data_IF_273387111668
#
_entry.id   IF_273387111668
#
_cell.length_a   1.000
_cell.length_b   1.000
_cell.length_c   1.000
_cell.angle_alpha   90.00
_cell.angle_beta   90.00
_cell.angle_gamma   90.00
#
_symmetry.space_group_name_H-M   'P 1'
#
loop_
_entity.id
_entity.type
_entity.pdbx_description
1 polymer ?
#
# COMPACT_ATOMS: atom_id res chain seq x y z
N UNK A 1 -0.48 -5.16 -24.05
CA UNK A 1 0.65 -3.71 -23.61
C UNK A 1 0.32 -2.51 -22.80
N UNK A 2 0.16 -2.75 -21.04
CA UNK A 2 -0.73 -1.99 -20.28
C UNK A 2 -0.14 -0.68 -20.74
N UNK A 3 -0.86 0.61 -20.37
CA UNK A 3 -0.18 2.15 -20.53
C UNK A 3 -0.65 2.88 -18.87
N UNK A 4 -1.96 2.68 -18.34
CA UNK A 4 -1.97 2.54 -17.04
C UNK A 4 -1.06 1.64 -16.17
N UNK A 5 -0.74 2.48 -14.92
CA UNK A 5 0.23 1.40 -14.20
C UNK A 5 -0.43 2.11 -12.72
N UNK A 6 -0.96 1.01 -11.90
CA UNK A 6 -1.45 1.44 -10.71
C UNK A 6 -0.22 0.85 -9.75
N UNK A 7 0.07 1.62 -8.52
CA UNK A 7 0.86 1.02 -7.72
C UNK A 7 0.41 0.83 -6.40
N UNK A 8 0.46 0.06 -5.27
CA UNK A 8 0.62 0.49 -3.79
C UNK A 8 1.60 0.97 -3.29
N UNK A 9 1.70 1.37 -2.41
CA UNK A 9 2.73 2.26 -1.45
C UNK A 9 3.60 1.37 -0.30
N UNK A 10 3.08 0.53 0.65
CA UNK A 10 3.65 -0.15 1.16
C UNK A 10 3.18 -1.82 1.01
N UNK A 11 4.81 -1.86 1.06
CA UNK A 11 4.65 -3.41 0.12
C UNK A 11 5.32 -3.53 -0.82
N UNK A 12 5.08 -2.33 -1.91
CA UNK A 12 5.22 -2.38 -3.47
C UNK A 12 6.42 -1.72 -3.69
N UNK A 13 5.97 -0.02 -3.26
CA UNK A 13 7.17 0.65 -3.29
C UNK A 13 8.15 0.73 -2.43
N UNK A 14 7.73 0.69 -1.44
CA UNK A 14 8.79 0.85 0.12
C UNK A 14 8.36 -0.14 1.29
N UNK A 15 9.25 -0.70 1.74
CA UNK A 15 9.18 -1.68 2.69
C UNK A 15 9.15 -0.67 4.50
N UNK A 16 7.85 -0.76 4.87
CA UNK A 16 7.43 0.22 5.61
C UNK A 16 7.13 -0.38 6.99
N UNK A 17 7.57 -1.79 7.03
CA UNK A 17 7.57 -2.56 8.36
C UNK A 17 7.96 -1.86 9.54
N UNK A 18 9.09 -0.86 9.59
CA UNK A 18 9.56 -0.56 10.59
C UNK A 18 8.85 0.20 11.38
N UNK A 19 8.65 1.36 10.23
CA UNK A 19 7.67 2.79 10.97
C UNK A 19 6.56 2.40 11.42
N UNK A 20 5.59 1.59 10.49
CA UNK A 20 4.01 0.88 11.34
C UNK A 20 4.00 0.13 12.55
N UNK A 21 4.93 -0.89 12.29
CA UNK A 21 5.07 -1.90 13.87
C UNK A 21 5.57 -1.01 15.09
N UNK A 22 6.50 -0.04 14.80
CA UNK A 22 6.64 0.54 16.18
C UNK A 22 5.64 1.71 16.43
N UNK A 23 5.08 2.03 15.39
CA UNK A 23 3.39 3.27 15.83
C UNK A 23 2.78 2.37 16.35
N UNK A 24 2.46 0.72 15.99
CA UNK A 24 1.68 0.16 16.33
C UNK A 24 2.11 -0.68 18.02
N UNK A 25 3.35 -0.93 18.79
CA UNK A 25 4.08 -0.94 19.51
C UNK A 25 4.15 -0.07 20.57
N UNK A 26 4.01 1.51 20.26
CA UNK A 26 3.87 2.62 20.81
C UNK A 26 2.32 2.58 21.36
N UNK A 27 1.68 2.79 20.14
CA UNK A 27 0.24 2.32 21.13
C UNK A 27 -0.35 1.82 22.17
N UNK A 28 0.25 0.30 21.77
CA UNK A 28 -0.15 -0.68 22.79
C UNK A 28 0.42 -0.41 23.92
N UNK A 29 1.47 0.44 24.19
CA UNK A 29 2.70 0.35 25.19
C UNK A 29 1.95 1.46 25.67
N UNK A 30 0.55 2.47 25.56
CA UNK A 30 -0.29 3.63 25.76
C UNK A 30 -1.33 2.71 26.72
N UNK A 31 -1.73 0.97 26.53
CA UNK A 31 -2.40 0.71 27.09
C UNK A 31 -1.93 -0.49 28.22
N UNK A 32 -0.46 -0.48 28.72
CA UNK A 32 0.63 -1.10 29.12
C UNK A 32 0.94 -2.45 28.82
N UNK A 33 0.22 -3.02 26.95
CA UNK A 33 0.91 -4.04 26.47
C UNK A 33 2.57 -3.89 25.93
N UNK A 34 2.93 -5.02 26.25
CA UNK A 34 4.29 -4.96 25.82
C UNK A 34 4.41 -6.35 24.56
N UNK A 35 5.67 -5.85 23.50
CA UNK A 35 5.35 -6.54 22.39
C UNK A 35 7.12 -6.94 22.47
N UNK A 36 6.91 -8.04 22.32
CA UNK A 36 8.63 -8.41 23.18
C UNK A 36 8.99 -8.99 21.75
N UNK A 37 8.28 -9.40 20.37
CA UNK A 37 8.89 -9.19 18.93
C UNK A 37 7.97 -8.34 18.43
N UNK A 38 8.63 -7.51 17.62
CA UNK A 38 7.84 -6.46 16.14
C UNK A 38 7.45 -7.17 15.18
N UNK A 39 7.95 -8.45 14.84
CA UNK A 39 7.47 -9.37 14.13
C UNK A 39 6.12 -9.78 13.72
N UNK A 40 5.64 -10.20 15.04
CA UNK A 40 4.25 -10.45 15.36
C UNK A 40 3.24 -9.19 14.92
N UNK A 41 3.62 -7.98 14.92
CA UNK A 41 2.76 -6.86 14.16
C UNK A 41 2.50 -6.85 12.75
N UNK A 42 3.62 -7.18 12.10
CA UNK A 42 3.23 -7.64 10.76
C UNK A 42 2.06 -7.82 10.08
N UNK A 43 1.28 -8.17 10.63
CA UNK A 43 -0.39 -8.68 10.43
C UNK A 43 -1.01 -7.17 10.42
N UNK A 44 -0.43 -5.50 10.91
CA UNK A 44 -1.02 -4.27 10.85
C UNK A 44 -0.48 -3.63 9.33
N UNK A 45 0.21 -4.48 8.74
CA UNK A 45 0.65 -3.77 7.45
C UNK A 45 -0.27 -4.52 6.28
N UNK A 46 -0.95 -3.60 5.69
CA UNK A 46 -1.92 -3.54 4.66
C UNK A 46 -3.53 -3.30 4.96
N UNK A 47 -4.18 -4.13 6.30
CA UNK A 47 -5.62 -4.01 6.74
C UNK A 47 -5.85 -2.53 7.02
N UNK A 48 -6.95 -2.36 7.59
CA UNK A 48 -7.33 -1.11 8.20
C UNK A 48 -6.54 -1.29 9.60
N UNK A 49 -6.40 -0.52 10.11
CA UNK A 49 -5.60 -0.17 11.68
C UNK A 49 -6.88 -0.76 12.61
N UNK A 50 -7.93 -0.22 11.89
CA UNK A 50 -8.98 -0.89 13.65
C UNK A 50 -9.27 -2.37 13.61
N UNK A 51 -9.50 -2.84 12.61
CA UNK A 51 -9.65 -4.51 11.84
C UNK A 51 -9.00 -5.11 12.82
N UNK A 52 -7.46 -4.44 13.22
CA UNK A 52 -6.23 -5.16 13.40
C UNK A 52 -6.30 -5.14 14.73
N UNK A 53 -6.48 -3.60 15.09
CA UNK A 53 -6.90 -3.67 16.89
C UNK A 53 -7.95 -4.39 17.61
N UNK A 54 -9.09 -4.41 16.04
CA UNK A 54 -9.98 -5.20 17.55
C UNK A 54 -9.99 -6.88 16.74
N UNK A 55 -9.20 -7.62 15.84
CA UNK A 55 -9.57 -8.60 15.57
C UNK A 55 -8.05 -9.53 16.47
N UNK A 56 -6.92 -8.55 16.81
CA UNK A 56 -5.73 -9.25 17.71
C UNK A 56 -5.65 -8.50 18.45
N UNK A 57 -6.11 -7.88 19.04
CA UNK A 57 -6.20 -7.44 20.81
C UNK A 57 -7.49 -7.18 21.48
N UNK A 58 -8.80 -7.34 20.76
CA UNK A 58 -9.71 -7.49 20.96
C UNK A 58 -10.50 -6.12 21.80
N UNK A 59 -10.11 -4.99 21.07
CA UNK A 59 -10.21 -3.84 21.56
C UNK A 59 -11.65 -2.89 21.34
N UNK A 60 -12.16 -2.32 21.73
CA UNK A 60 -13.32 -1.76 21.59
C UNK A 60 -13.40 -0.69 20.70
N UNK A 61 -14.60 -0.65 19.78
CA UNK A 61 -14.48 0.36 19.22
C UNK A 61 -13.69 1.96 19.66
N UNK A 62 -14.31 2.02 20.65
CA UNK A 62 -13.24 3.31 21.70
C UNK A 62 -12.21 3.57 21.45
N UNK A 63 -11.81 1.95 21.96
CA UNK A 63 -10.21 1.73 22.15
C UNK A 63 -9.44 1.86 20.48
N UNK A 64 -9.72 1.13 19.69
CA UNK A 64 -9.46 1.29 18.87
C UNK A 64 -9.19 2.83 18.00
N UNK A 65 -9.88 3.66 18.42
CA UNK A 65 -10.01 5.20 17.93
C UNK A 65 -8.78 5.68 19.12
N UNK A 66 -8.68 5.71 19.81
CA UNK A 66 -7.59 6.28 21.06
C UNK A 66 -6.22 5.52 20.68
N UNK A 67 -6.26 4.00 19.85
CA UNK A 67 -5.26 3.37 19.56
C UNK A 67 -4.29 3.50 18.24
N UNK A 68 -5.65 4.41 17.83
CA UNK A 68 -5.18 4.85 15.98
C UNK A 68 -4.65 6.18 16.39
N UNK A 69 -5.17 7.20 17.30
CA UNK A 69 -4.50 8.01 17.51
C UNK A 69 -2.88 8.61 17.93
N UNK A 70 -2.82 7.58 19.17
CA UNK A 70 -1.61 7.55 19.49
C UNK A 70 -0.44 6.41 18.65
N UNK A 71 -1.14 5.81 17.50
CA UNK A 71 -0.13 5.14 16.14
C UNK A 71 0.22 6.43 15.13
N UNK A 72 -1.13 7.22 15.16
CA UNK A 72 -0.66 8.59 14.51
C UNK A 72 0.35 9.46 14.99
N UNK A 73 0.02 9.44 16.35
CA UNK A 73 1.58 10.38 17.34
C UNK A 73 2.72 9.80 17.54
N UNK A 74 2.94 8.88 17.23
CA UNK A 74 4.22 8.39 16.87
C UNK A 74 4.66 8.58 15.45
N UNK A 75 3.82 8.06 14.41
CA UNK A 75 3.67 7.57 12.91
C UNK A 75 4.18 9.12 12.44
N UNK A 76 3.48 9.97 12.41
CA UNK A 76 3.53 10.95 11.80
C UNK A 76 5.09 11.94 12.32
N UNK A 77 5.71 11.78 13.46
CA UNK A 77 6.91 12.68 13.52
C UNK A 77 8.18 11.36 13.28
N UNK A 78 8.04 9.95 13.22
CA UNK A 78 8.94 8.78 13.36
C UNK A 78 8.60 7.81 12.07
N UNK A 79 7.82 7.19 12.30
CA UNK A 79 7.06 6.11 11.65
C UNK A 79 7.04 6.37 10.16
N UNK A 80 7.14 7.87 9.68
CA UNK A 80 6.93 7.67 8.23
C UNK A 80 8.28 7.98 7.76
N UNK A 81 9.81 8.06 8.50
CA UNK A 81 10.92 7.69 8.03
C UNK A 81 11.32 6.94 8.58
N UNK A 82 10.41 5.90 9.05
CA UNK A 82 11.22 4.35 9.11
C UNK A 82 11.12 3.55 7.93
N UNK A 83 11.15 4.02 7.11
CA UNK A 83 10.63 3.21 5.81
C UNK A 83 11.95 3.13 5.05
N UNK A 84 11.94 2.39 4.20
CA UNK A 84 12.68 1.94 2.99
C UNK A 84 12.20 1.53 1.35
N UNK A 85 12.99 2.51 0.62
CA UNK A 85 12.31 2.14 -0.85
C UNK A 85 13.34 1.00 -1.52
N UNK A 86 12.40 -0.18 -1.89
CA UNK A 86 12.85 -1.52 -2.23
C UNK A 86 13.69 -1.44 -3.37
N UNK A 87 14.74 -2.31 -3.63
CA UNK A 87 15.71 -2.12 -4.36
C UNK A 87 14.97 -2.16 -5.60
N UNK A 88 15.47 -1.63 -6.98
CA UNK A 88 15.24 -1.14 -8.33
C UNK A 88 14.19 -0.92 -8.25
N UNK A 89 13.28 -0.28 -7.47
CA UNK A 89 12.29 0.08 -7.68
C UNK A 89 12.13 1.72 -8.20
N UNK A 90 13.02 2.38 -8.00
CA UNK A 90 13.09 4.06 -8.96
C UNK A 90 13.57 3.58 -10.57
N UNK A 91 14.34 2.59 -10.57
CA UNK A 91 15.03 2.03 -12.11
C UNK A 91 13.82 1.74 -12.80
N UNK A 92 12.70 0.95 -12.36
CA UNK A 92 11.33 0.87 -12.77
C UNK A 92 10.47 1.93 -13.47
N UNK A 93 10.13 2.49 -12.18
CA UNK A 93 9.36 3.69 -12.33
C UNK A 93 10.49 4.19 -13.27
N UNK A 94 11.66 4.95 -12.94
CA UNK A 94 12.11 5.46 -14.61
C UNK A 94 11.99 5.01 -15.63
N UNK A 95 12.09 3.79 -15.77
CA UNK A 95 12.07 2.90 -17.43
C UNK A 95 10.54 3.10 -18.09
N UNK A 96 9.47 2.70 -16.99
CA UNK A 96 8.09 3.22 -17.71
C UNK A 96 7.68 4.63 -17.66
N UNK A 97 8.46 5.34 -17.40
CA UNK A 97 7.98 7.05 -17.48
C UNK A 97 9.02 7.00 -19.45
N UNK A 98 9.68 6.44 -19.09
CA UNK A 98 10.55 6.62 -20.32
C UNK A 98 9.80 6.04 -21.42
N UNK A 99 9.36 5.20 -21.41
CA UNK A 99 8.22 4.18 -21.80
C UNK A 99 6.71 5.16 -22.29
N UNK A 100 6.45 5.97 -21.99
CA UNK A 100 5.61 6.95 -21.72
C UNK A 100 3.98 6.22 -21.05
N UNK A 101 4.57 5.68 -20.19
CA UNK A 101 3.73 5.19 -19.35
C UNK A 101 2.70 6.39 -18.36
N UNK A 102 1.59 6.16 -17.85
CA UNK A 102 0.89 6.70 -16.50
C UNK A 102 1.25 5.85 -15.66
N UNK A 103 1.36 6.73 -14.44
CA UNK A 103 1.79 5.93 -13.15
C UNK A 103 1.10 6.84 -12.28
N UNK A 104 -0.17 5.87 -11.26
CA UNK A 104 -0.59 6.46 -10.31
C UNK A 104 -0.13 5.54 -9.05
N UNK A 105 -0.27 6.30 -7.78
CA UNK A 105 -0.39 5.25 -6.65
C UNK A 105 -1.67 5.11 -6.35
N UNK A 106 -2.10 4.05 -5.69
CA UNK A 106 -3.52 3.73 -5.40
C UNK A 106 -3.75 2.91 -3.88
N UNK A 107 -3.25 3.46 -3.02
CA UNK A 107 -2.79 2.91 -1.39
C UNK A 107 -4.08 3.27 -0.43
N UNK A 108 -4.20 2.28 0.50
CA UNK A 108 -4.71 2.33 1.71
C UNK A 108 -4.32 3.28 2.50
N UNK A 109 -3.13 3.69 2.62
CA UNK A 109 -2.68 4.44 3.38
C UNK A 109 -3.03 5.79 3.34
N UNK A 110 -3.54 6.90 4.15
CA UNK A 110 -3.71 8.76 3.70
C UNK A 110 -3.02 9.11 2.56
N UNK A 111 -3.51 9.98 1.63
CA UNK A 111 -3.28 10.80 0.95
C UNK A 111 -2.03 11.70 1.00
N UNK A 112 -1.88 12.30 2.47
CA UNK A 112 -1.00 13.45 3.02
C UNK A 112 -0.04 12.44 3.05
N UNK A 113 0.24 11.26 4.02
CA UNK A 113 1.13 10.42 4.41
C UNK A 113 2.01 10.20 3.20
N UNK A 114 1.26 9.54 2.27
CA UNK A 114 2.23 8.75 0.79
C UNK A 114 2.22 10.25 0.48
N UNK A 115 2.13 11.35 0.09
CA UNK A 115 2.74 12.41 -0.83
C UNK A 115 4.04 12.49 0.17
N UNK A 116 3.95 12.96 1.07
CA UNK A 116 5.12 13.27 2.48
C UNK A 116 6.39 12.02 2.38
N UNK A 117 5.90 10.64 2.45
CA UNK A 117 6.89 9.67 2.09
C UNK A 117 6.90 9.39 0.47
N UNK A 118 6.11 9.54 -0.54
CA UNK A 118 7.08 9.76 -1.94
C UNK A 118 7.82 10.63 -2.48
N UNK A 119 8.02 12.21 -1.94
CA UNK A 119 8.35 13.36 -1.83
C UNK A 119 10.00 12.99 -0.57
N UNK A 120 9.74 12.42 0.18
CA UNK A 120 11.02 12.40 1.08
C UNK A 120 11.86 10.98 0.27
N UNK A 121 11.31 10.43 -0.44
CA UNK A 121 12.12 9.53 -0.72
C UNK A 121 12.54 9.99 -2.47
N UNK A 122 12.37 11.02 -2.99
CA UNK A 122 12.62 11.44 -4.27
C UNK A 122 11.65 10.48 -5.33
N UNK A 123 10.52 9.99 -5.06
CA UNK A 123 9.67 9.09 -5.91
C UNK A 123 8.16 10.03 -6.51
N UNK A 124 8.15 11.45 -5.69
CA UNK A 124 6.52 11.66 -6.24
C UNK A 124 6.85 11.93 -7.68
N UNK A 125 7.96 12.92 -8.32
CA UNK A 125 7.80 13.46 -9.40
C UNK A 125 7.68 11.71 -10.45
N UNK A 126 7.32 10.86 -9.99
CA UNK A 126 7.22 9.93 -11.14
C UNK A 126 5.44 9.30 -11.15
N UNK A 127 5.14 9.85 -10.34
CA UNK A 127 3.69 9.89 -10.53
C UNK A 127 2.82 10.97 -11.07
N UNK A 128 2.20 10.62 -12.22
CA UNK A 128 0.78 11.77 -12.90
C UNK A 128 0.00 11.98 -11.63
N UNK A 129 -0.11 10.96 -10.51
CA UNK A 129 -1.34 10.64 -9.67
C UNK A 129 -1.35 10.38 -8.21
N UNK A 130 -1.51 10.63 -7.14
CA UNK A 130 -1.37 10.13 -5.75
C UNK A 130 -2.74 9.84 -5.28
N UNK A 131 -3.40 8.26 -5.70
CA UNK A 131 -4.75 8.48 -5.12
C UNK A 131 -4.95 7.60 -3.71
N UNK A 132 -4.85 8.05 -2.60
CA UNK A 132 -4.58 7.97 -1.15
C UNK A 132 -6.30 7.42 -0.19
N UNK A 133 -5.78 7.05 0.53
CA UNK A 133 -7.39 7.04 1.93
C UNK A 133 -7.54 8.71 2.15
N UNK A 134 -8.59 8.79 2.66
CA UNK A 134 -9.00 10.40 3.19
C UNK A 134 -8.62 10.03 4.88
N UNK A 135 -8.41 10.76 5.93
CA UNK A 135 -8.22 10.85 6.85
C UNK A 135 -9.10 10.48 7.80
N UNK A 136 -10.63 10.99 7.25
CA UNK A 136 -11.59 10.44 7.91
C UNK A 136 -12.41 9.44 7.41
N UNK A 137 -11.38 8.64 6.70
CA UNK A 137 -11.71 7.11 6.61
C UNK A 137 -13.26 7.02 5.40
N UNK A 138 -13.63 8.08 5.15
CA UNK A 138 -14.60 7.91 3.89
C UNK A 138 -14.40 7.13 2.83
N UNK A 139 -12.83 6.91 1.98
CA UNK A 139 -12.38 6.16 0.96
C UNK A 139 -10.98 5.62 2.13
N UNK A 140 -11.34 4.31 1.98
CA UNK A 140 -10.39 3.50 2.86
C UNK A 140 -10.01 1.99 2.66
N UNK A 141 -10.80 1.98 1.59
CA UNK A 141 -11.17 0.49 0.87
C UNK A 141 -10.13 0.62 -0.38
N UNK A 142 -9.08 -0.64 -0.76
CA UNK A 142 -8.66 -0.41 -1.93
C UNK A 142 -9.35 -0.38 -3.28
N UNK A 143 -10.58 -0.67 -3.19
CA UNK A 143 -11.78 -0.71 -4.39
C UNK A 143 -11.72 1.03 -4.73
N UNK A 144 -12.48 1.39 -3.33
CA UNK A 144 -12.62 2.70 -3.32
C UNK A 144 -11.18 3.85 -3.87
N UNK A 145 -10.27 3.46 -3.38
CA UNK A 145 -8.94 4.19 -3.71
C UNK A 145 -8.74 4.12 -5.23
N UNK A 146 -8.71 2.87 -5.81
CA UNK A 146 -8.43 2.90 -7.24
C UNK A 146 -9.91 3.24 -7.96
N UNK A 147 -10.80 3.27 -7.44
CA UNK A 147 -11.75 4.05 -8.24
C UNK A 147 -11.83 5.38 -8.34
N UNK A 148 -11.42 6.17 -7.19
CA UNK A 148 -10.93 7.40 -7.46
C UNK A 148 -10.40 7.80 -7.84
N UNK A 149 -8.64 6.88 -7.85
CA UNK A 149 -7.53 6.89 -8.97
C UNK A 149 -8.39 6.91 -10.23
N UNK A 150 -9.21 6.26 -10.62
CA UNK A 150 -9.54 6.29 -12.04
C UNK A 150 -10.32 7.58 -12.68
N UNK A 151 -11.58 7.63 -11.86
CA UNK A 151 -12.05 8.48 -12.02
C UNK A 151 -11.18 9.78 -12.09
N UNK A 152 -10.86 10.26 -11.28
CA UNK A 152 -9.87 11.64 -11.23
C UNK A 152 -9.04 12.29 -12.36
N UNK A 153 -8.13 10.83 -13.28
CA UNK A 153 -7.29 10.84 -14.01
C UNK A 153 -8.44 9.98 -15.45
N UNK A 154 -9.68 10.14 -15.53
CA UNK A 154 -10.40 9.65 -16.50
C UNK A 154 -9.97 8.49 -17.70
N UNK A 155 -9.64 7.59 -16.74
CA UNK A 155 -9.15 6.22 -17.41
C UNK A 155 -10.55 5.58 -17.61
N UNK A 156 -10.66 5.29 -18.96
CA UNK A 156 -11.74 4.33 -19.59
C UNK A 156 -11.19 3.04 -19.85
N UNK A 157 -9.64 3.30 -20.00
CA UNK A 157 -9.09 1.59 -20.81
C UNK A 157 -9.05 0.83 -19.59
N UNK A 158 -9.75 -0.35 -19.54
CA UNK A 158 -9.33 -0.76 -18.13
C UNK A 158 -8.34 -1.96 -18.75
N UNK A 159 -8.57 -2.42 -20.36
CA UNK A 159 -8.41 -3.57 -20.99
C UNK A 159 -6.98 -3.44 -21.22
N UNK A 160 -6.05 -1.78 -20.95
CA UNK A 160 -4.79 -1.44 -20.96
C UNK A 160 -4.47 -0.68 -19.18
N UNK A 161 -5.07 -1.19 -18.51
CA UNK A 161 -4.73 -0.91 -16.76
C UNK A 161 -4.35 -1.96 -15.87
N UNK A 162 -2.96 -1.70 -15.35
CA UNK A 162 -3.13 -2.89 -14.01
C UNK A 162 -2.52 -2.34 -12.96
N UNK A 163 -3.06 -3.26 -11.64
CA UNK A 163 -2.29 -2.81 -10.36
C UNK A 163 -1.41 -3.85 -9.71
N UNK A 164 -0.45 -3.19 -9.31
CA UNK A 164 0.79 -3.92 -8.52
C UNK A 164 0.41 -3.67 -7.40
N UNK A 165 0.70 -5.41 -6.60
CA UNK A 165 0.03 -4.74 -4.76
C UNK A 165 1.30 -6.04 -4.65
N UNK A 166 1.21 -5.88 -3.25
CA UNK A 166 1.51 -7.54 -2.34
C UNK A 166 0.68 -7.86 -1.19
N UNK A 167 -0.95 -7.39 -1.55
CA UNK A 167 -1.88 -8.04 -0.76
C UNK A 167 -2.81 -8.62 -1.80
N UNK A 168 -3.75 -9.39 -1.03
CA UNK A 168 -5.18 -9.63 -1.72
C UNK A 168 -5.85 -8.59 -1.95
N UNK A 169 -5.78 -7.64 -0.83
CA UNK A 169 -6.67 -6.42 -1.08
C UNK A 169 -6.20 -5.66 -2.35
N UNK A 170 -5.45 -5.78 -3.90
CA UNK A 170 -4.63 -4.94 -4.14
C UNK A 170 -5.36 -6.02 -5.53
N UNK A 171 -5.42 -7.16 -5.91
CA UNK A 171 -6.09 -8.06 -6.18
C UNK A 171 -7.51 -7.90 -6.56
N UNK A 172 -8.32 -7.98 -5.30
CA UNK A 172 -9.39 -7.96 -5.31
C UNK A 172 -10.05 -6.54 -5.73
N UNK A 173 -9.19 -5.30 -5.49
CA UNK A 173 -9.25 -4.27 -5.53
C UNK A 173 -9.43 -4.10 -7.06
N UNK A 174 -8.55 -4.00 -7.92
CA UNK A 174 -8.52 -4.11 -9.14
C UNK A 174 -9.43 -5.25 -10.14
N UNK A 175 -9.77 -6.28 -9.47
CA UNK A 175 -11.29 -6.92 -10.02
C UNK A 175 -12.36 -6.55 -10.05
N UNK A 176 -12.36 -5.52 -8.53
CA UNK A 176 -13.87 -4.94 -8.30
C UNK A 176 -14.19 -3.65 -10.14
N UNK A 177 -12.97 -3.37 -10.03
CA UNK A 177 -12.76 -2.81 -11.38
C UNK A 177 -12.74 -3.27 -12.64
N UNK A 178 -12.60 -4.87 -12.58
CA UNK A 178 -12.39 -5.55 -13.91
C UNK A 178 -11.53 -5.42 -14.69
N UNK A 179 -10.21 -5.03 -13.65
CA UNK A 179 -8.82 -4.71 -14.64
C UNK A 179 -7.78 -6.00 -14.11
N UNK A 180 -6.63 -6.33 -14.70
CA UNK A 180 -5.63 -6.73 -14.33
C UNK A 180 -4.73 -6.86 -13.07
N UNK A 181 -3.85 -7.71 -12.60
CA UNK A 181 -3.37 -7.08 -11.36
C UNK A 181 -1.80 -8.21 -11.67
N UNK A 182 -0.75 -7.81 -10.53
CA UNK A 182 0.25 -8.18 -10.53
C UNK A 182 0.52 -8.13 -8.73
N UNK A 183 0.74 -9.25 -8.61
CA UNK A 183 0.91 -10.02 -7.12
C UNK A 183 2.23 -9.72 -7.01
N UNK A 184 2.61 -9.48 -5.88
CA UNK A 184 4.89 -9.05 -5.37
C UNK A 184 4.78 -10.02 -4.35
N UNK A 185 5.65 -10.42 -4.02
CA UNK A 185 6.39 -11.64 -3.30
C UNK A 185 7.31 -10.80 -2.46
N UNK A 186 8.23 -9.91 -2.38
CA UNK A 186 8.90 -8.99 -1.76
C UNK A 186 8.06 -8.25 -1.36
N UNK A 187 6.96 -8.37 -1.19
CA UNK A 187 6.47 -7.37 -0.01
C UNK A 187 5.60 -8.20 1.27
N UNK A 188 4.79 -8.01 1.66
CA UNK A 188 4.27 -8.61 2.72
C UNK A 188 3.06 -9.88 2.96
N UNK A 189 2.58 -9.87 1.78
CA UNK A 189 1.36 -11.45 1.30
C UNK A 189 2.39 -12.61 0.95
N UNK A 190 1.65 -13.30 0.65
CA UNK A 190 2.04 -14.82 0.74
C UNK A 190 1.97 -14.76 -1.18
N UNK A 191 2.39 -16.27 -1.80
CA UNK A 191 2.31 -16.73 -2.88
C UNK A 191 0.43 -17.39 -2.65
N UNK A 192 0.40 -17.88 -1.77
CA UNK A 192 -1.05 -18.19 -1.36
C UNK A 192 -1.98 -17.15 -1.55
N UNK A 193 -1.72 -16.25 -0.73
CA UNK A 193 -2.62 -14.81 -0.65
C UNK A 193 -2.91 -14.65 -1.88
N UNK A 194 -2.06 -14.48 -2.83
CA UNK A 194 -2.36 -13.69 -4.14
C UNK A 194 -3.15 -14.82 -5.20
N UNK A 195 -2.84 -16.26 -5.23
CA UNK A 195 -2.73 -17.12 -5.98
C UNK A 195 -4.30 -17.55 -5.68
N UNK A 196 -4.45 -17.37 -4.28
CA UNK A 196 -5.93 -17.35 -3.93
C UNK A 196 -7.10 -15.89 -4.06
N UNK A 197 -6.60 -14.88 -3.84
CA UNK A 197 -6.95 -13.92 -4.54
C UNK A 197 -7.26 -13.39 -5.85
N UNK A 198 -6.80 -14.22 -6.95
CA UNK A 198 -6.56 -14.75 -7.78
C UNK A 198 -5.90 -13.46 -9.16
N UNK A 199 -4.60 -13.01 -8.60
CA UNK A 199 -3.94 -12.09 -9.20
C UNK A 199 -3.51 -12.82 -10.61
N UNK A 200 -3.69 -11.80 -11.85
CA UNK A 200 -3.15 -11.74 -13.21
C UNK A 200 -1.67 -12.94 -13.59
N UNK A 201 -0.81 -11.70 -12.71
CA UNK A 201 0.57 -12.18 -12.67
C UNK A 201 1.32 -11.75 -11.23
N UNK A 202 2.01 -12.88 -10.93
CA UNK A 202 3.43 -12.92 -10.09
C UNK A 202 4.51 -12.87 -10.03
N UNK A 203 5.08 -11.46 -9.42
CA UNK A 203 6.59 -11.11 -9.07
C UNK A 203 7.50 -11.70 -8.22
N UNK A 204 8.03 -12.07 -8.37
CA UNK A 204 9.73 -13.05 -7.15
C UNK A 204 10.04 -11.35 -6.85
N UNK A 205 10.24 -10.51 -7.80
CA UNK A 205 11.14 -9.05 -7.44
C UNK A 205 10.80 -8.45 -8.52
N UNK A 206 11.32 -7.11 -8.21
CA UNK A 206 11.31 -5.77 -8.89
C UNK A 206 11.40 -5.94 -10.17
N UNK A 207 12.85 -6.50 -10.21
CA UNK A 207 12.89 -6.63 -12.13
C UNK A 207 12.10 -7.46 -13.03
N UNK A 208 11.50 -8.32 -12.21
CA UNK A 208 10.17 -9.36 -13.19
C UNK A 208 9.08 -8.73 -13.74
N UNK A 209 8.84 -7.38 -13.05
CA UNK A 209 7.18 -6.96 -13.05
C UNK A 209 7.37 -6.04 -14.28
N UNK A 210 8.67 -5.55 -15.62
CA UNK A 210 8.80 -5.15 -16.27
C UNK A 210 8.54 -6.24 -17.08
N UNK A 211 8.62 -7.48 -17.39
CA UNK A 211 8.50 -8.60 -18.43
C UNK A 211 6.82 -8.63 -18.59
N UNK A 212 5.63 -8.11 -17.61
CA UNK A 212 4.00 -8.31 -17.60
C UNK A 212 3.91 -7.11 -17.81
N UNK A 213 4.65 -5.94 -17.54
CA UNK A 213 3.73 -4.89 -18.39
C UNK A 213 4.23 -4.49 -20.09
N UNK A 214 4.67 -4.98 -20.61
CA UNK A 214 5.33 -5.06 -22.03
C UNK A 214 4.24 -4.85 -23.06
#
# INVERSE_FOLDING_TARGET
>A
MYQTILFDLDGTLTNSELGITNSVAYALGKYGIQVPDKKALRVFIGPPLQESFERFYGFSKEECLKAIDYYHEYFSEKGLYENEVYLGVPDLLASLKQAGKQLIVATSKPEEFSIQILKHFGLYDYFDFVAGATMDRKRSKKSDVIQYALEQNGITDLAHTIMIGDREHDVLGAQAQKFDSIGVLYGFGSREELEEAGATYIAQEVGEIAAFIG
#
